data_IF_610772152438
#
_entry.id   IF_610772152438
#
_cell.length_a   1.000
_cell.length_b   1.000
_cell.length_c   1.000
_cell.angle_alpha   90.00
_cell.angle_beta   90.00
_cell.angle_gamma   90.00
#
_symmetry.space_group_name_H-M   'P 1'
#
loop_
_entity.id
_entity.type
_entity.pdbx_description
1 polymer ?
#
# COMPACT_ATOMS: atom_id res chain seq x y z
N UNK A 1 9.20 6.03 12.28
CA UNK A 1 9.49 5.48 11.10
C UNK A 1 7.71 5.08 10.54
N UNK A 2 7.61 5.37 9.22
CA UNK A 2 6.51 5.40 8.41
C UNK A 2 6.44 3.76 7.20
N UNK A 3 5.26 3.70 7.46
CA UNK A 3 5.06 2.29 6.27
C UNK A 3 4.15 2.02 5.43
N UNK A 4 4.28 2.02 3.86
CA UNK A 4 3.11 1.76 3.33
C UNK A 4 1.82 1.26 3.38
N UNK A 5 0.40 1.02 3.54
CA UNK A 5 -0.51 0.89 3.24
C UNK A 5 -1.32 0.93 2.02
N UNK A 6 -1.87 -0.35 1.95
CA UNK A 6 -2.47 0.38 0.05
C UNK A 6 -3.94 -0.83 0.49
N UNK A 7 -4.96 -0.28 0.36
CA UNK A 7 -6.56 -0.91 0.22
C UNK A 7 -6.91 -0.73 -0.99
N UNK A 8 -7.27 -2.49 -1.57
CA UNK A 8 -8.10 -2.31 -3.22
C UNK A 8 -9.46 -2.92 -3.22
N UNK A 9 -10.19 -2.36 -3.47
CA UNK A 9 -11.55 -3.18 -3.48
C UNK A 9 -11.73 -3.32 -4.57
N UNK A 10 -11.89 -4.90 -5.04
CA UNK A 10 -12.63 -5.00 -6.60
C UNK A 10 -13.67 -5.24 -6.89
N UNK A 11 -14.16 -5.47 -7.99
CA UNK A 11 -15.65 -5.25 -8.38
C UNK A 11 -15.76 -6.87 -7.95
N UNK A 12 -17.07 -7.41 -7.02
CA UNK A 12 -17.50 -8.55 -6.58
C UNK A 12 -16.50 -8.99 -5.51
N UNK A 13 -15.63 -8.62 -5.12
CA UNK A 13 -14.89 -9.14 -3.78
C UNK A 13 -14.35 -8.47 -2.98
N UNK A 14 -14.37 -8.72 -1.52
CA UNK A 14 -13.86 -7.77 0.02
C UNK A 14 -12.38 -7.23 -0.59
N UNK A 15 -12.22 -6.34 -0.14
CA UNK A 15 -10.77 -5.31 -0.06
C UNK A 15 -10.10 -6.08 0.86
N UNK A 16 -8.59 -5.88 0.12
CA UNK A 16 -7.96 -6.04 0.70
C UNK A 16 -6.58 -5.48 0.99
N UNK A 17 -6.16 -5.86 2.14
CA UNK A 17 -4.85 -4.76 2.50
C UNK A 17 -3.48 -4.97 1.95
N UNK A 18 -3.06 -4.36 1.36
CA UNK A 18 -1.79 -4.89 1.33
C UNK A 18 -0.51 -3.90 2.03
N UNK A 19 0.59 -4.96 2.39
CA UNK A 19 1.92 -4.21 2.51
C UNK A 19 2.71 -4.32 1.62
N UNK A 20 4.15 -3.52 1.88
CA UNK A 20 5.33 -4.47 1.10
C UNK A 20 5.87 -5.28 1.91
N UNK A 21 6.31 -5.50 0.58
CA UNK A 21 6.96 -7.31 0.95
C UNK A 21 8.29 -6.84 0.11
N UNK A 22 9.35 -7.12 0.59
CA UNK A 22 9.64 -6.94 1.95
C UNK A 22 9.42 -5.95 2.47
N UNK A 23 9.05 -5.59 3.93
CA UNK A 23 8.59 -4.23 4.68
C UNK A 23 9.64 -3.18 4.81
N UNK A 24 9.25 -2.10 3.89
CA UNK A 24 9.95 -1.17 4.02
C UNK A 24 9.87 0.18 4.91
N UNK A 25 10.67 0.73 5.94
CA UNK A 25 9.95 1.78 6.49
C UNK A 25 10.54 3.14 5.96
N UNK A 26 9.98 4.37 6.22
CA UNK A 26 10.65 5.10 5.62
C UNK A 26 10.70 6.54 7.12
N UNK A 27 11.56 7.57 6.56
CA UNK A 27 11.95 8.51 7.84
C UNK A 27 10.68 9.58 7.92
N UNK A 28 10.33 9.80 6.46
CA UNK A 28 9.29 11.00 6.60
C UNK A 28 7.77 10.91 5.90
N UNK A 29 6.87 10.51 6.41
CA UNK A 29 5.33 10.74 5.50
C UNK A 29 5.80 10.88 4.16
N UNK A 30 6.00 12.08 4.11
CA UNK A 30 6.19 12.32 2.46
C UNK A 30 7.36 11.72 1.84
N UNK A 31 8.09 10.93 2.25
CA UNK A 31 8.67 9.55 1.51
C UNK A 31 7.50 8.99 0.94
N UNK A 32 6.89 8.40 2.43
CA UNK A 32 6.49 7.16 2.37
C UNK A 32 4.97 7.46 1.47
N UNK A 33 4.26 8.30 1.49
CA UNK A 33 2.88 8.33 0.90
C UNK A 33 3.59 8.89 -1.02
N UNK A 34 5.04 9.43 -1.37
CA UNK A 34 5.32 8.73 -2.53
C UNK A 34 5.22 7.48 -3.08
N UNK A 35 5.62 6.59 -2.50
CA UNK A 35 5.81 5.53 -2.64
C UNK A 35 4.20 4.68 -2.36
N UNK A 36 4.09 5.19 -1.34
CA UNK A 36 2.55 4.63 -1.17
C UNK A 36 1.72 4.52 -2.53
N UNK A 37 1.60 5.83 -3.52
CA UNK A 37 1.07 5.86 -4.56
C UNK A 37 1.41 5.30 -5.43
N UNK A 38 3.00 4.95 -5.64
CA UNK A 38 3.66 4.26 -6.57
C UNK A 38 3.19 2.98 -6.73
N UNK A 39 3.15 2.15 -5.49
CA UNK A 39 2.68 0.86 -4.96
C UNK A 39 1.63 0.85 -5.55
N UNK A 40 0.22 1.45 -4.97
CA UNK A 40 -1.01 1.49 -5.21
C UNK A 40 -1.54 1.77 -6.63
N UNK A 41 -0.61 2.41 -7.91
CA UNK A 41 -0.27 2.65 -9.34
C UNK A 41 0.34 0.96 -9.68
N UNK A 42 1.00 0.66 -9.32
CA UNK A 42 1.21 -0.44 -9.58
C UNK A 42 0.69 -1.72 -9.52
N UNK A 43 0.09 -1.51 -8.55
CA UNK A 43 -1.07 -2.92 -7.94
C UNK A 43 -1.90 -3.25 -8.71
N UNK A 44 -2.86 -1.57 -8.75
CA UNK A 44 -3.62 -2.01 -9.73
C UNK A 44 -4.27 -1.72 -11.26
N UNK A 45 -2.82 -1.62 -11.63
CA UNK A 45 -2.34 -1.81 -13.03
C UNK A 45 -2.16 -3.21 -13.27
N UNK A 46 -1.47 -4.00 -12.26
CA UNK A 46 -1.75 -5.30 -12.75
C UNK A 46 -2.74 -5.50 -12.39
N UNK A 47 -3.48 -5.86 -11.53
CA UNK A 47 -5.19 -6.08 -11.23
C UNK A 47 -5.97 -6.14 -12.51
N UNK A 48 -5.86 -4.89 -13.31
CA UNK A 48 -6.49 -4.37 -14.37
C UNK A 48 -5.81 -5.25 -15.25
N UNK A 49 -5.11 -6.05 -15.47
CA UNK A 49 -4.42 -6.34 -16.03
C UNK A 49 -5.08 -7.88 -16.08
N UNK A 50 -4.51 -8.36 -14.90
CA UNK A 50 -5.59 -9.69 -14.62
C UNK A 50 -7.01 -9.99 -14.69
N UNK A 51 -7.85 -8.69 -15.36
CA UNK A 51 -9.12 -8.83 -15.71
C UNK A 51 -10.24 -8.29 -14.02
N UNK A 52 -9.75 -7.68 -13.20
CA UNK A 52 -10.62 -7.44 -12.26
C UNK A 52 -10.38 -5.85 -12.19
N UNK A 53 -12.41 -5.54 -12.03
CA UNK A 53 -12.35 -4.12 -12.04
C UNK A 53 -12.33 -3.75 -10.65
N UNK A 54 -11.60 -2.37 -10.57
CA UNK A 54 -11.58 -2.15 -9.15
C UNK A 54 -12.50 -1.13 -9.02
N UNK A 55 -12.97 -1.10 -7.56
CA UNK A 55 -14.40 -0.54 -7.12
C UNK A 55 -13.95 0.51 -6.20
N UNK A 56 -12.36 0.77 -5.94
CA UNK A 56 -12.08 1.39 -4.98
C UNK A 56 -10.70 1.43 -4.76
N UNK A 57 -9.78 2.18 -4.27
CA UNK A 57 -8.80 2.39 -4.03
C UNK A 57 -7.96 3.27 -3.01
N UNK A 58 -7.53 2.85 -1.78
CA UNK A 58 -6.72 3.74 -0.95
C UNK A 58 -5.36 3.21 -0.93
N UNK A 59 -4.84 4.56 -0.73
CA UNK A 59 -2.81 4.23 0.27
C UNK A 59 -2.84 5.35 1.45
N UNK A 60 -1.88 4.54 2.12
CA UNK A 60 -1.66 5.70 3.27
C UNK A 60 -0.72 5.65 3.87
N UNK A 61 -0.22 6.01 4.79
CA UNK A 61 1.25 5.62 5.68
C UNK A 61 0.68 5.91 6.91
N UNK A 62 1.40 4.21 7.58
CA UNK A 62 0.88 4.66 8.83
C UNK A 62 2.02 4.48 9.93
N UNK A 63 2.22 5.37 11.00
CA UNK A 63 3.36 5.49 11.97
C UNK A 63 3.64 4.47 12.48
N UNK A 64 5.16 3.91 12.58
CA UNK A 64 5.59 2.82 13.44
C UNK A 64 6.64 2.99 14.21
N UNK A 65 6.21 2.92 15.66
CA UNK A 65 7.12 2.80 16.65
C UNK A 65 8.13 2.05 16.65
N UNK A 66 9.13 2.00 15.75
CA UNK A 66 10.18 0.87 15.12
C UNK A 66 11.30 1.31 16.46
N UNK A 67 11.39 0.42 17.53
CA UNK A 67 12.48 -0.33 18.24
C UNK A 67 13.05 -0.75 17.83
N UNK A 68 14.48 -0.94 18.10
CA UNK A 68 15.66 -2.04 17.35
C UNK A 68 15.17 -2.80 18.91
N UNK A 69 14.94 -3.78 18.82
CA UNK A 69 15.06 -5.15 20.14
C UNK A 69 16.46 -5.33 20.18
N UNK A 70 17.07 -4.64 20.88
CA UNK A 70 18.65 -5.28 21.36
C UNK A 70 18.71 -6.43 22.08
#
# INVERSE_FOLDING_TARGET
MWKVLVVICTLGNPCSMFEEEPMKYYHTEKECMIQAEKKSRAMTGTLVEFGYYIDSEAHACQYVDYQEST
#
